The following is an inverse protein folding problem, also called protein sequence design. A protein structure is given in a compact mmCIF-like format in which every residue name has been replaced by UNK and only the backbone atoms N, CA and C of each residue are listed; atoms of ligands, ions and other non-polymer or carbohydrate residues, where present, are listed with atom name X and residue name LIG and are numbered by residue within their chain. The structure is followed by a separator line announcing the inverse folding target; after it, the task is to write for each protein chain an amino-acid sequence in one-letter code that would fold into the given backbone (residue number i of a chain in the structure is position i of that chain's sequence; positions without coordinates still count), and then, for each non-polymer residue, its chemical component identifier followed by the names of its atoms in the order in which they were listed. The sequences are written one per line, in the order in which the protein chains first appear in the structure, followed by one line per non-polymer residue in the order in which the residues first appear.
data_IF_041188612143
#
_entry.id   IF_041188612143
#
_cell.length_a   1.000
_cell.length_b   1.000
_cell.length_c   1.000
_cell.angle_alpha   90.00
_cell.angle_beta   90.00
_cell.angle_gamma   90.00
#
_symmetry.space_group_name_H-M   'P 1'
#
loop_
_entity.id
_entity.type
_entity.pdbx_description
1 polymer ?
#
# COMPACT_ATOMS: atom_id res chain seq x y z
N UNK A 1 12.96 7.35 5.14
CA UNK A 1 12.51 7.61 6.17
C UNK A 1 12.50 6.41 7.28
N UNK A 2 12.64 6.47 8.66
CA UNK A 2 12.81 5.77 9.78
C UNK A 2 11.59 5.73 10.36
N UNK A 3 11.03 3.97 10.24
CA UNK A 3 9.55 3.65 11.19
C UNK A 3 10.53 2.56 11.78
N UNK A 4 8.47 2.44 12.95
CA UNK A 4 9.24 2.11 14.10
C UNK A 4 8.28 1.06 14.02
N UNK A 5 7.92 -0.20 13.83
CA UNK A 5 6.52 -1.20 14.42
C UNK A 5 6.74 -1.62 15.52
N UNK A 6 5.60 -1.63 16.18
CA UNK A 6 5.05 -3.16 17.22
C UNK A 6 4.91 -3.93 16.38
N UNK A 7 5.70 -5.66 17.51
CA UNK A 7 5.57 -6.95 16.15
C UNK A 7 3.94 -7.23 15.65
N UNK A 8 2.83 -6.80 16.17
CA UNK A 8 1.81 -6.75 16.35
C UNK A 8 0.97 -6.15 14.82
N UNK A 9 2.05 -5.56 14.59
CA UNK A 9 1.60 -4.36 13.47
C UNK A 9 2.28 -4.96 12.28
N UNK A 10 3.35 -5.77 12.33
CA UNK A 10 4.54 -6.38 11.25
C UNK A 10 3.11 -7.01 9.83
N UNK A 11 1.91 -7.63 10.10
CA UNK A 11 1.57 -8.53 9.16
C UNK A 11 0.64 -7.23 7.84
N UNK A 12 0.30 -6.35 8.46
CA UNK A 12 0.29 -5.36 7.69
C UNK A 12 1.12 -4.17 7.15
N UNK A 13 2.34 -4.41 7.52
CA UNK A 13 3.85 -3.20 7.26
C UNK A 13 4.46 -4.06 6.17
N UNK A 14 4.27 -4.37 4.79
CA UNK A 14 4.14 -4.25 3.75
C UNK A 14 5.29 -3.83 2.66
N UNK A 15 6.26 -3.36 2.56
CA UNK A 15 6.05 -2.15 1.01
C UNK A 15 5.55 -2.93 -0.08
N UNK A 16 5.06 -1.94 -0.97
CA UNK A 16 4.42 -2.42 -2.13
C UNK A 16 5.42 -2.95 -3.24
N UNK A 17 4.59 -2.99 -4.43
CA UNK A 17 6.47 -3.44 -5.43
C UNK A 17 6.50 -1.78 -6.67
N UNK A 18 7.78 -1.79 -6.64
CA UNK A 18 8.01 -0.93 -7.30
C UNK A 18 8.69 -1.05 -8.59
N UNK A 19 8.69 -0.37 -9.40
CA UNK A 19 9.87 -0.04 -10.55
C UNK A 19 9.17 -0.15 -12.04
N UNK A 20 9.62 1.29 -12.93
CA UNK A 20 9.05 1.46 -13.72
C UNK A 20 9.27 0.39 -14.85
N UNK A 21 10.32 0.18 -14.90
CA UNK A 21 10.66 -1.47 -15.88
C UNK A 21 9.86 -2.61 -15.87
N UNK A 22 9.41 -3.39 -14.64
CA UNK A 22 9.02 -4.54 -14.40
C UNK A 22 7.29 -4.16 -14.21
N UNK A 23 6.88 -2.69 -13.74
CA UNK A 23 5.29 -2.42 -13.16
C UNK A 23 4.64 -0.93 -13.93
N UNK A 24 5.46 -0.31 -14.80
CA UNK A 24 4.99 0.69 -14.97
C UNK A 24 5.05 1.95 -13.81
N UNK A 25 5.44 1.44 -12.72
CA UNK A 25 4.90 2.73 -11.85
C UNK A 25 6.06 2.56 -10.57
N UNK A 26 6.52 4.07 -10.21
CA UNK A 26 7.40 4.00 -9.78
C UNK A 26 7.28 5.05 -8.18
N UNK A 27 7.49 5.28 -7.11
CA UNK A 27 7.48 6.45 -6.05
C UNK A 27 6.07 6.74 -5.49
N UNK A 28 5.45 5.22 -5.69
CA UNK A 28 4.07 5.38 -5.08
C UNK A 28 3.92 4.19 -3.89
N UNK A 29 4.70 3.31 -4.04
CA UNK A 29 5.04 1.88 -3.28
C UNK A 29 4.65 2.40 -1.38
N UNK A 30 5.53 3.18 -1.20
CA UNK A 30 5.69 3.67 0.11
C UNK A 30 4.22 4.49 0.59
N UNK A 31 3.91 5.51 -0.34
CA UNK A 31 2.53 5.74 -0.44
C UNK A 31 1.16 4.70 -0.10
N UNK A 32 0.96 4.13 -0.64
CA UNK A 32 0.34 3.08 -0.80
C UNK A 32 0.02 2.39 0.38
N UNK A 33 1.43 1.45 0.62
CA UNK A 33 1.75 0.73 1.49
C UNK A 33 1.41 1.64 3.46
N UNK A 34 1.67 3.08 3.09
CA UNK A 34 1.18 3.29 4.02
C UNK A 34 -0.55 3.69 4.62
N UNK A 35 -1.02 3.62 3.18
CA UNK A 35 -2.88 4.07 3.42
C UNK A 35 -3.19 2.85 4.18
N UNK A 36 -2.60 1.69 3.06
CA UNK A 36 -3.20 0.10 3.65
C UNK A 36 -2.73 0.05 4.79
N UNK A 37 -1.70 -0.08 5.26
CA UNK A 37 -0.99 0.11 7.01
C UNK A 37 -2.08 1.10 7.37
N UNK A 38 -2.35 2.35 7.12
CA UNK A 38 -3.39 3.19 7.96
C UNK A 38 -4.78 2.20 7.73
N UNK A 39 -5.40 2.55 6.71
CA UNK A 39 -6.76 1.34 7.20
C UNK A 39 -6.86 0.71 8.17
N UNK A 40 -6.06 -0.75 8.07
CA UNK A 40 -5.87 -1.38 9.29
C UNK A 40 -5.86 -0.91 10.36
N UNK A 41 -4.45 -0.26 10.55
CA UNK A 41 -4.83 0.44 12.11
C UNK A 41 -6.00 0.99 12.49
N UNK A 42 -6.83 1.96 11.61
CA UNK A 42 -7.96 2.68 11.91
C UNK A 42 -9.11 1.30 12.31
N UNK A 43 -8.88 0.30 11.58
CA UNK A 43 -9.70 -0.76 11.66
C UNK A 43 -9.79 -1.49 13.17
N UNK A 44 -8.26 -1.65 13.58
CA UNK A 44 -8.14 -2.34 14.97
C UNK A 44 -8.57 -1.05 15.88
N UNK A 45 -8.79 0.09 15.69
CA UNK A 45 -8.80 1.45 16.57
C UNK A 45 -7.01 1.58 17.31
N UNK A 46 -6.35 1.22 16.40
CA UNK A 46 -4.68 1.84 16.46
C UNK A 46 -4.45 2.78 16.02
N UNK A 47 -3.45 4.05 16.76
CA UNK A 47 -3.11 4.78 15.96
C UNK A 47 -1.59 5.12 15.94
N UNK A 48 -1.15 5.56 14.63
CA UNK A 48 0.51 6.04 14.36
C UNK A 48 0.61 7.22 14.41
N UNK A 49 2.08 7.24 14.78
CA UNK A 49 2.29 8.75 14.95
C UNK A 49 3.70 9.39 14.21
N UNK A 50 3.65 10.66 14.00
CA UNK A 50 4.94 11.01 13.13
C UNK A 50 5.65 12.01 14.57
N UNK A 51 6.76 12.04 14.51
CA UNK A 51 7.83 12.89 15.01
C UNK A 51 8.68 13.82 14.01
N UNK A 52 8.84 14.63 14.41
CA UNK A 52 9.31 15.52 13.90
C UNK A 52 10.53 15.68 13.14
N UNK A 53 11.38 16.14 11.66
CA UNK A 53 11.97 15.66 11.04
C UNK A 53 13.42 16.51 11.75
N UNK A 54 14.22 15.29 12.17
CA UNK A 54 15.08 15.56 12.37
C UNK A 54 15.82 15.62 11.51
N UNK A 55 16.02 14.95 10.42
CA UNK A 55 17.15 15.19 9.28
C UNK A 55 16.60 15.96 7.81
N UNK A 56 17.00 16.78 7.98
CA UNK A 56 17.27 17.35 6.29
C UNK A 56 17.52 16.82 4.82
N UNK A 57 17.16 15.72 4.25
CA UNK A 57 17.48 14.95 3.13
C UNK A 57 17.33 15.73 1.72
N UNK A 58 17.99 16.38 1.46
CA UNK A 58 18.04 17.21 0.03
C UNK A 58 18.38 16.78 -1.27
N UNK A 59 17.00 16.42 -1.83
CA UNK A 59 17.17 15.42 -2.65
C UNK A 59 17.90 16.57 -4.25
N UNK A 60 18.99 15.69 -5.07
CA UNK A 60 19.51 16.26 -6.02
C UNK A 60 19.08 15.77 -7.29
N UNK A 61 17.75 15.39 -7.32
CA UNK A 61 17.94 15.06 -8.47
C UNK A 61 16.23 15.90 -9.23
N UNK A 62 16.85 15.84 -10.31
CA UNK A 62 15.35 16.85 -11.42
C UNK A 62 14.31 16.32 -11.08
N UNK A 63 13.42 17.89 -10.61
CA UNK A 63 12.42 17.88 -10.51
C UNK A 63 11.19 16.86 -11.29
N UNK A 64 11.79 18.06 -12.75
CA UNK A 64 11.31 17.40 -13.95
C UNK A 64 10.80 15.75 -14.51
N UNK A 65 11.36 15.43 -13.90
CA UNK A 65 12.18 13.92 -14.57
C UNK A 65 11.13 12.89 -13.61
N UNK A 66 11.17 13.45 -11.67
CA UNK A 66 10.34 12.87 -11.21
C UNK A 66 9.07 12.77 -11.75
N UNK A 67 8.44 14.41 -11.89
CA UNK A 67 7.50 14.42 -12.24
C UNK A 67 6.69 13.64 -13.51
N UNK A 68 7.41 13.43 -14.21
CA UNK A 68 7.18 12.37 -15.39
C UNK A 68 6.68 11.54 -15.13
N UNK A 69 7.94 10.71 -14.24
CA UNK A 69 7.81 9.16 -13.64
C UNK A 69 6.34 8.93 -12.36
N UNK A 70 6.17 9.71 -12.18
CA UNK A 70 4.93 10.24 -10.81
C UNK A 70 3.38 10.49 -11.55
N UNK A 71 3.55 10.76 -12.89
CA UNK A 71 2.20 11.36 -13.74
C UNK A 71 1.49 10.24 -13.80
N UNK A 72 1.72 9.06 -13.70
CA UNK A 72 0.61 7.83 -13.93
C UNK A 72 0.21 7.67 -12.29
N UNK A 73 0.99 7.29 -11.46
CA UNK A 73 0.95 7.26 -10.18
C UNK A 73 0.18 8.29 -9.36
N UNK A 74 0.14 9.74 -10.08
CA UNK A 74 -0.42 10.54 -8.98
C UNK A 74 -2.03 10.61 -9.75
N UNK A 75 -2.39 10.09 -10.83
CA UNK A 75 -3.84 10.30 -11.76
C UNK A 75 -4.38 8.93 -10.88
N UNK A 76 -3.60 8.17 -10.87
CA UNK A 76 -4.19 6.92 -9.96
C UNK A 76 -4.66 6.69 -8.66
N UNK A 77 -3.31 7.42 -8.27
CA UNK A 77 -3.98 8.18 -6.47
C UNK A 77 -5.07 8.97 -6.07
N UNK A 78 -5.12 9.56 -6.81
CA UNK A 78 -7.01 10.65 -7.15
C UNK A 78 -8.15 9.67 -6.85
N UNK A 79 -8.28 8.35 -7.18
CA UNK A 79 -8.98 7.74 -6.94
C UNK A 79 -9.06 6.51 -6.15
N UNK A 80 -7.57 5.98 -5.91
CA UNK A 80 -7.15 4.90 -5.31
C UNK A 80 -7.13 4.79 -3.61
N UNK A 81 -7.16 5.60 -3.06
CA UNK A 81 -7.18 6.39 -1.68
C UNK A 81 -8.34 6.25 -1.63
N UNK A 82 -9.12 6.95 -1.83
CA UNK A 82 -11.00 6.93 -2.03
C UNK A 82 -11.25 5.64 -1.66
N UNK A 83 -11.04 4.70 -3.04
CA UNK A 83 -11.22 3.22 -3.06
C UNK A 83 -10.98 2.36 -1.69
N UNK A 84 -10.26 2.39 -1.16
CA UNK A 84 -9.31 2.04 0.10
C UNK A 84 -10.04 2.41 1.41
N UNK A 85 -10.18 3.82 1.06
CA UNK A 85 -11.12 4.20 2.45
C UNK A 85 -12.19 3.77 3.12
N UNK A 86 -13.16 3.50 1.68
CA UNK A 86 -14.31 2.73 2.03
C UNK A 86 -14.24 1.70 2.06
N UNK A 87 -13.20 0.55 1.90
CA UNK A 87 -13.41 -0.60 1.82
C UNK A 87 -14.01 -1.07 2.83
N UNK A 88 -14.93 -1.80 2.73
CA UNK A 88 -15.81 -2.72 3.96
C UNK A 88 -14.77 -3.29 4.68
N UNK A 89 -15.14 -3.92 6.08
CA UNK A 89 -13.94 -4.32 6.86
C UNK A 89 -14.90 -5.63 7.39
N UNK A 90 -15.05 -6.34 7.41
CA UNK A 90 -16.15 -7.43 8.31
C UNK A 90 -16.15 -7.34 9.91
N UNK A 91 -16.71 -6.89 10.87
CA UNK A 91 -16.21 -6.79 12.33
C UNK A 91 -15.39 -8.25 12.74
N UNK A 92 -14.54 -8.37 13.89
CA UNK A 92 -13.64 -9.51 14.10
C UNK A 92 -12.82 -9.56 13.82
N UNK A 93 -11.79 -9.35 11.92
CA UNK A 93 -11.31 -9.68 11.73
C UNK A 93 -9.66 -9.57 12.13
N UNK A 94 -8.49 -10.42 12.22
CA UNK A 94 -7.52 -9.93 12.96
C UNK A 94 -6.82 -9.09 11.79
N UNK A 95 -5.15 -8.64 12.41
CA UNK A 95 -4.64 -7.67 11.42
C UNK A 95 -4.21 -8.42 10.12
N UNK A 96 -4.15 -9.73 10.21
CA UNK A 96 -3.58 -10.40 8.44
C UNK A 96 -5.40 -10.51 7.88
N UNK A 97 -6.05 -11.02 8.73
CA UNK A 97 -7.07 -11.29 7.61
C UNK A 97 -7.74 -9.75 7.00
N UNK A 98 -7.59 -8.81 7.86
CA UNK A 98 -8.11 -7.22 7.49
C UNK A 98 -7.22 -7.22 6.73
N UNK A 99 -5.71 -6.99 6.44
CA UNK A 99 -4.92 -6.73 5.22
C UNK A 99 -5.21 -7.37 4.07
N UNK A 100 -5.32 -9.03 4.55
CA UNK A 100 -5.71 -9.46 3.12
C UNK A 100 -7.40 -9.50 2.39
N UNK A 101 -7.79 -8.84 3.03
CA UNK A 101 -9.26 -8.42 2.51
C UNK A 101 -9.00 -7.34 1.77
N UNK A 102 -8.29 -6.15 2.17
CA UNK A 102 -7.62 -5.00 1.59
C UNK A 102 -6.81 -5.35 0.36
N UNK A 103 -5.77 -6.58 0.31
CA UNK A 103 -5.56 -7.19 -0.94
C UNK A 103 -6.06 -7.30 -1.81
N UNK A 104 -7.50 -8.53 -1.35
CA UNK A 104 -8.82 -8.75 -2.40
C UNK A 104 -9.60 -7.71 -3.05
N UNK A 105 -9.72 -6.17 -1.91
CA UNK A 105 -9.98 -4.95 -2.77
C UNK A 105 -8.94 -4.27 -3.59
N UNK A 106 -7.93 -4.20 -3.49
CA UNK A 106 -6.95 -3.77 -4.44
C UNK A 106 -6.58 -4.62 -5.75
N UNK A 107 -6.44 -5.51 -5.89
CA UNK A 107 -6.96 -6.75 -6.58
C UNK A 107 -7.91 -6.53 -7.63
N UNK A 108 -9.54 -5.90 -7.04
CA UNK A 108 -10.38 -5.43 -7.84
C UNK A 108 -10.30 -4.04 -8.27
N UNK A 109 -9.89 -3.46 -7.96
CA UNK A 109 -9.61 -1.47 -8.13
C UNK A 109 -9.67 -1.61 -10.13
N UNK A 110 -8.50 -2.39 -10.98
CA UNK A 110 -9.10 -2.19 -11.88
C UNK A 110 -10.01 -2.40 -13.12
N UNK A 111 -10.91 -3.38 -12.24
CA UNK A 111 -11.95 -3.89 -12.80
C UNK A 111 -13.10 -2.67 -12.24
N UNK A 112 -13.04 -2.26 -10.90
CA UNK A 112 -14.22 -1.70 -10.68
C UNK A 112 -14.37 0.08 -10.95
N UNK A 113 -12.69 0.20 -11.48
CA UNK A 113 -12.57 1.61 -12.01
C UNK A 113 -12.14 1.71 -13.51
N UNK A 114 -13.01 1.53 -14.30
CA UNK A 114 -12.27 0.90 -15.61
C UNK A 114 -11.78 2.58 -16.46
N UNK A 115 -12.23 3.59 -15.99
CA UNK A 115 -12.00 4.64 -16.63
C UNK A 115 -10.75 5.44 -15.78
N UNK A 116 -10.29 4.55 -14.70
CA UNK A 116 -9.18 4.88 -13.86
C UNK A 116 -7.87 4.41 -14.90
N UNK A 117 -6.75 4.78 -15.74
CA UNK A 117 -6.02 4.28 -15.99
C UNK A 117 -5.10 3.47 -15.10
N UNK A 118 -4.42 2.19 -15.32
CA UNK A 118 -3.65 1.30 -14.74
C UNK A 118 -2.59 0.39 -15.43
N UNK A 119 -1.72 0.75 -14.56
CA UNK A 119 -0.57 -0.14 -15.17
C UNK A 119 -0.74 -1.91 -15.10
N UNK A 120 -0.36 -2.58 -15.85
CA UNK A 120 -0.18 -4.05 -16.53
C UNK A 120 -0.52 -4.54 -15.52
N UNK A 121 -0.97 -5.61 -14.94
CA UNK A 121 -1.06 -6.68 -14.05
C UNK A 121 -0.60 -5.63 -12.35
N UNK A 122 -0.05 -4.37 -12.65
CA UNK A 122 0.29 -3.96 -11.25
C UNK A 122 -0.41 -4.72 -9.93
N UNK A 123 -1.89 -3.83 -9.92
CA UNK A 123 -2.81 -4.21 -8.91
C UNK A 123 -2.75 -5.63 -8.83
N UNK A 124 -3.21 -6.70 -9.28
CA UNK A 124 -3.21 -8.22 -9.33
C UNK A 124 -1.44 -8.71 -8.69
N UNK A 125 -0.68 -7.98 -9.04
CA UNK A 125 0.94 -8.62 -8.61
C UNK A 125 0.77 -7.96 -7.05
N UNK A 126 0.91 -6.79 -6.61
CA UNK A 126 0.51 -6.48 -5.36
C UNK A 126 -0.13 -7.04 -4.24
N UNK A 127 -1.16 -7.43 -5.17
CA UNK A 127 -2.34 -8.19 -4.47
C UNK A 127 -1.72 -9.75 -3.90
N UNK A 128 -0.99 -10.35 -4.55
CA UNK A 128 -0.18 -11.87 -4.47
C UNK A 128 0.89 -11.78 -3.81
N UNK A 129 1.74 -10.45 -3.96
CA UNK A 129 2.42 -10.21 -2.88
C UNK A 129 2.35 -9.84 -1.14
N UNK A 130 1.48 -9.25 -1.27
CA UNK A 130 0.64 -8.79 -0.05
C UNK A 130 0.01 -10.28 0.93
N UNK A 131 -0.94 -11.25 0.12
CA UNK A 131 -1.08 -12.49 0.32
C UNK A 131 0.06 -13.39 0.64
N UNK A 132 1.16 -13.25 -0.04
CA UNK A 132 2.17 -14.07 0.28
C UNK A 132 3.37 -13.45 1.62
N UNK A 133 3.22 -12.14 1.74
CA UNK A 133 3.38 -11.35 2.75
C UNK A 133 2.74 -12.14 4.29
N UNK A 134 1.37 -12.21 4.26
CA UNK A 134 0.85 -12.92 4.81
C UNK A 134 1.03 -13.78 5.82
N UNK A 135 1.28 -14.87 4.95
CA UNK A 135 1.77 -16.34 5.22
C UNK A 135 3.02 -16.68 5.89
N UNK A 136 3.77 -15.34 6.23
CA UNK A 136 5.05 -15.41 6.92
C UNK A 136 4.37 -15.29 8.45
N UNK A 137 3.07 -14.74 8.88
CA UNK A 137 2.57 -14.24 9.91
C UNK A 137 1.57 -15.56 10.76
N UNK A 138 1.67 -16.69 9.47
CA UNK A 138 0.27 -17.37 10.30
C UNK A 138 1.17 -18.77 11.12
N UNK A 139 0.81 -19.35 12.00
CA UNK A 139 0.92 -20.26 12.64
C UNK A 139 1.35 -21.58 11.44
N UNK A 140 2.64 -21.82 11.20
CA UNK A 140 2.91 -23.23 10.77
C UNK A 140 1.87 -24.52 10.31
N UNK A 141 1.35 -24.64 9.68
CA UNK A 141 0.17 -25.71 9.00
C UNK A 141 0.77 -26.70 9.30
N UNK A 142 0.47 -27.83 10.46
CA UNK A 142 1.53 -28.32 10.72
C UNK A 142 0.42 -29.77 10.32
#
# INVERSE_FOLDING_TARGET
MNVCYLRSVLPAASNLLMGLDAYGLDRFDDIWSGLLLKRVLDYMGWYATSGEPFVRHMKKSNAFTNLRKEALGIHIHEHLWDYLLDAPLEPGLTITAAFRALAGRLRAFPVTTPDVPHARRYFESVADAMLIWTELFEPARG
#
